data_IF_852301661432
#
_entry.id   IF_852301661432
#
_cell.length_a   1.000
_cell.length_b   1.000
_cell.length_c   1.000
_cell.angle_alpha   90.00
_cell.angle_beta   90.00
_cell.angle_gamma   90.00
#
_symmetry.space_group_name_H-M   'P 1'
#
loop_
_entity.id
_entity.type
_entity.pdbx_description
1 polymer ?
#
# COMPACT_ATOMS: atom_id res chain seq x y z
N UNK A 1 -6.81 14.82 -32.09
CA UNK A 1 -7.01 13.31 -31.00
C UNK A 1 -5.72 13.45 -30.68
N UNK A 2 -5.83 14.33 -29.18
CA UNK A 2 -4.73 14.13 -29.04
C UNK A 2 -4.86 12.86 -27.22
N UNK A 3 -3.31 12.16 -28.35
CA UNK A 3 -2.72 10.82 -27.03
C UNK A 3 -2.85 10.83 -26.00
N UNK A 4 -3.72 10.34 -24.97
CA UNK A 4 -3.76 10.28 -23.95
C UNK A 4 -2.26 9.11 -22.96
N UNK A 5 -1.23 9.73 -22.28
CA UNK A 5 0.12 8.39 -22.01
C UNK A 5 -0.63 7.22 -20.79
N UNK A 6 -1.15 6.13 -21.82
CA UNK A 6 -1.54 4.80 -20.65
C UNK A 6 -0.21 4.69 -19.82
N UNK A 7 -0.02 5.74 -18.90
CA UNK A 7 0.87 5.18 -17.99
C UNK A 7 0.47 4.29 -17.02
N UNK A 8 0.20 2.97 -17.46
CA UNK A 8 0.32 2.03 -16.39
C UNK A 8 1.57 1.60 -15.84
N UNK A 9 1.94 3.11 -14.65
CA UNK A 9 3.03 3.03 -14.16
C UNK A 9 2.74 2.44 -12.80
N UNK A 10 3.35 1.65 -12.28
CA UNK A 10 3.87 1.55 -10.92
C UNK A 10 3.95 2.53 -9.91
N UNK A 11 3.30 2.72 -8.62
CA UNK A 11 3.42 4.14 -7.64
C UNK A 11 4.39 3.15 -6.82
N UNK A 12 5.66 4.04 -6.25
CA UNK A 12 6.40 3.20 -5.67
C UNK A 12 6.88 3.70 -4.45
N UNK A 13 6.30 3.75 -3.36
CA UNK A 13 6.95 4.58 -1.63
C UNK A 13 7.90 4.03 -0.91
N UNK A 14 8.67 4.94 -0.56
CA UNK A 14 9.71 4.69 0.65
C UNK A 14 9.60 5.11 1.92
N UNK A 15 9.53 4.00 2.62
CA UNK A 15 9.22 4.34 4.01
C UNK A 15 9.80 5.45 4.80
N UNK A 16 10.87 6.00 4.38
CA UNK A 16 12.06 6.72 4.63
C UNK A 16 11.17 7.61 4.87
N UNK A 17 10.47 8.28 3.25
CA UNK A 17 9.97 9.60 2.75
C UNK A 17 7.87 9.20 3.53
N UNK A 18 7.52 7.86 4.07
CA UNK A 18 6.13 7.67 3.93
C UNK A 18 5.73 6.82 5.25
N UNK A 19 4.42 7.15 5.45
CA UNK A 19 4.14 6.32 6.54
C UNK A 19 2.98 5.77 6.16
N UNK A 20 2.65 4.40 6.64
CA UNK A 20 1.03 3.65 6.21
C UNK A 20 0.27 3.42 7.26
N UNK A 21 -1.27 3.62 7.04
CA UNK A 21 -2.23 4.10 8.35
C UNK A 21 -3.40 3.00 7.57
N UNK A 22 -3.61 2.22 8.78
CA UNK A 22 -5.07 0.86 8.87
C UNK A 22 -5.71 1.25 9.53
N UNK A 23 -6.59 1.73 9.63
CA UNK A 23 -8.02 2.27 10.46
C UNK A 23 -7.39 3.08 11.99
N UNK A 24 -6.81 4.10 11.08
CA UNK A 24 -6.09 5.51 11.85
C UNK A 24 -4.52 4.71 12.66
N UNK A 25 -4.30 3.39 12.53
CA UNK A 25 -2.62 3.23 13.35
C UNK A 25 -1.73 3.11 12.46
N UNK A 26 -0.57 4.08 12.65
CA UNK A 26 0.42 4.29 11.57
C UNK A 26 1.69 2.91 11.73
N UNK A 27 1.97 2.80 10.88
CA UNK A 27 2.85 1.70 10.79
C UNK A 27 3.96 2.45 9.15
N UNK A 28 5.49 2.05 10.21
CA UNK A 28 6.51 2.37 9.41
C UNK A 28 6.63 0.51 8.23
N UNK A 29 7.16 0.89 7.30
CA UNK A 29 7.30 -0.36 6.26
C UNK A 29 8.88 -0.26 5.48
N UNK A 30 9.43 -0.65 4.67
CA UNK A 30 10.60 -0.41 3.80
C UNK A 30 9.72 0.34 2.46
N UNK A 31 9.14 -0.57 1.72
CA UNK A 31 8.76 -0.23 0.45
C UNK A 31 7.59 -0.74 0.26
N UNK A 32 6.41 0.26 -0.60
CA UNK A 32 5.49 -0.11 -1.17
C UNK A 32 4.91 0.24 -2.48
N UNK A 33 4.77 -0.93 -3.12
CA UNK A 33 4.44 -1.31 -4.30
C UNK A 33 3.63 -1.49 -4.88
N UNK A 34 2.85 -0.51 -5.67
CA UNK A 34 1.17 -0.02 -6.03
C UNK A 34 1.67 -0.49 -7.18
N UNK A 35 0.72 -2.10 -7.60
CA UNK A 35 0.46 -2.13 -9.46
C UNK A 35 -0.56 -1.94 -9.77
N UNK A 36 -0.12 -1.70 -11.01
CA UNK A 36 -1.27 -1.04 -11.78
C UNK A 36 -2.64 -2.12 -11.96
N UNK A 37 -2.41 -3.68 -11.48
CA UNK A 37 -3.08 -4.64 -12.05
C UNK A 37 -3.57 -5.05 -10.99
N UNK A 38 -4.20 -4.09 -10.06
CA UNK A 38 -5.15 -4.31 -8.33
C UNK A 38 -4.15 -5.04 -7.52
N UNK A 39 -3.10 -4.81 -7.54
CA UNK A 39 -2.34 -5.98 -6.25
C UNK A 39 -0.83 -4.63 -6.32
N UNK A 40 -0.89 -5.06 -4.56
CA UNK A 40 0.47 -4.00 -4.28
C UNK A 40 1.01 -4.97 -3.24
N UNK A 41 2.44 -4.87 -3.23
CA UNK A 41 3.85 -5.49 -2.44
C UNK A 41 4.10 -4.64 -1.56
N UNK A 42 4.27 -5.09 -0.50
CA UNK A 42 4.37 -4.30 1.27
C UNK A 42 5.54 -5.12 1.86
N UNK A 43 6.90 -4.29 1.18
CA UNK A 43 7.78 -4.79 2.61
C UNK A 43 8.36 -4.46 3.52
N UNK A 44 8.17 -4.67 4.68
CA UNK A 44 8.28 -4.56 5.92
C UNK A 44 10.24 -4.75 6.41
N UNK A 45 10.36 -4.41 7.61
CA UNK A 45 11.86 -4.55 8.26
C UNK A 45 11.71 -5.46 9.17
N UNK A 46 11.05 -6.33 8.58
CA UNK A 46 10.88 -7.56 10.01
C UNK A 46 9.71 -8.79 9.26
N UNK A 47 9.55 -10.18 9.59
CA UNK A 47 8.87 -10.65 8.92
C UNK A 47 8.06 -11.08 10.43
N UNK A 48 8.09 -10.21 11.82
CA UNK A 48 6.75 -9.75 12.83
C UNK A 48 6.29 -8.54 12.93
N UNK A 49 5.70 -8.20 12.28
CA UNK A 49 5.30 -6.79 12.06
C UNK A 49 4.07 -6.67 12.48
N UNK A 50 3.60 -5.60 13.21
CA UNK A 50 2.29 -6.14 14.15
C UNK A 50 1.20 -5.50 12.77
N UNK A 51 1.65 -4.72 11.45
CA UNK A 51 0.67 -4.78 10.48
C UNK A 51 -0.08 -6.21 9.85
N UNK A 52 0.54 -7.37 10.04
CA UNK A 52 -0.30 -8.81 9.75
C UNK A 52 -0.88 -8.98 11.00
N UNK A 53 -1.33 -8.22 11.97
CA UNK A 53 -2.44 -8.29 12.83
C UNK A 53 -3.64 -7.93 12.57
N UNK A 54 -3.59 -7.06 11.26
CA UNK A 54 -4.90 -5.82 10.89
C UNK A 54 -5.53 -6.65 9.95
N UNK A 55 -4.09 -6.92 8.78
CA UNK A 55 -4.08 -7.41 7.26
C UNK A 55 -4.50 -8.67 7.90
N UNK A 56 -5.68 -9.27 6.63
CA UNK A 56 -6.37 -10.50 6.87
C UNK A 56 -6.49 -10.82 5.55
N UNK A 57 -6.55 -12.18 5.52
CA UNK A 57 -6.50 -12.85 4.28
C UNK A 57 -8.03 -13.33 3.33
N UNK A 58 -8.97 -12.49 4.44
CA UNK A 58 -10.22 -12.53 4.29
C UNK A 58 -11.17 -11.47 4.41
N UNK A 59 -10.86 -10.58 5.59
CA UNK A 59 -11.35 -9.21 5.94
C UNK A 59 -10.99 -7.97 4.74
N UNK A 60 -11.54 -7.28 3.86
CA UNK A 60 -10.85 -6.51 3.04
C UNK A 60 -10.53 -5.04 4.34
N UNK A 61 -9.48 -4.35 4.06
CA UNK A 61 -8.93 -3.24 5.01
C UNK A 61 -8.87 -2.38 4.27
N UNK A 62 -8.85 -0.95 4.43
CA UNK A 62 -8.08 0.50 4.03
C UNK A 62 -6.68 0.73 4.70
N UNK A 63 -6.14 1.23 3.39
CA UNK A 63 -4.69 1.99 3.20
C UNK A 63 -4.66 3.10 2.84
N UNK A 64 -4.08 4.19 3.95
CA UNK A 64 -3.86 5.07 3.62
C UNK A 64 -2.03 5.58 3.48
N UNK A 65 -1.45 5.93 2.32
CA UNK A 65 -0.27 6.57 2.39
C UNK A 65 0.21 8.04 3.21
N UNK A 66 0.68 8.41 4.05
CA UNK A 66 0.42 9.87 4.20
C UNK A 66 2.57 9.76 4.05
N UNK A 67 2.88 11.18 2.95
CA UNK A 67 4.05 11.47 3.19
C UNK A 67 4.51 11.82 4.68
N UNK A 68 5.38 12.20 5.04
CA UNK A 68 6.13 12.20 6.46
C UNK A 68 6.11 13.76 6.65
N UNK A 69 5.76 14.53 5.72
CA UNK A 69 5.50 15.64 5.67
C UNK A 69 3.79 15.96 6.27
N UNK A 70 3.19 15.11 6.39
CA UNK A 70 1.68 15.43 6.83
C UNK A 70 0.49 15.13 5.10
N UNK A 71 1.17 15.52 4.24
CA UNK A 71 0.31 15.17 2.56
C UNK A 71 0.17 13.70 2.55
N UNK A 72 -1.57 13.37 2.59
CA UNK A 72 -1.90 12.31 2.25
C UNK A 72 -1.96 11.83 0.23
N UNK A 73 -1.04 10.90 0.11
CA UNK A 73 -0.72 10.42 -1.22
C UNK A 73 -1.61 9.74 -2.11
N UNK A 74 -2.00 8.79 -0.71
CA UNK A 74 -2.74 7.32 -1.50
C UNK A 74 -3.94 7.04 -0.59
N UNK A 75 -5.11 6.04 -1.14
CA UNK A 75 -6.02 5.32 -0.35
C UNK A 75 -6.25 4.44 -1.19
N UNK A 76 -6.23 3.54 -0.73
CA UNK A 76 -6.12 2.01 -1.53
C UNK A 76 -7.51 1.41 -0.52
N UNK A 77 -8.25 0.98 -0.95
CA UNK A 77 -9.82 0.10 -0.24
C UNK A 77 -9.79 -1.17 -1.01
N UNK A 78 -10.26 -1.93 0.08
CA UNK A 78 -10.44 -3.36 0.00
C UNK A 78 -9.29 -4.33 -0.28
N UNK A 79 -8.09 -3.65 0.68
CA UNK A 79 -6.91 -4.43 0.62
C UNK A 79 -7.06 -5.79 1.71
N UNK A 80 -6.60 -7.09 0.94
CA UNK A 80 -6.75 -8.09 2.02
C UNK A 80 -4.77 -8.78 1.31
N UNK A 81 -4.55 -9.49 2.12
CA UNK A 81 -3.69 -10.05 2.18
C UNK A 81 -3.79 -11.58 0.64
N UNK A 82 -3.01 -11.47 -0.13
CA UNK A 82 -2.94 -12.68 -0.64
C UNK A 82 -1.47 -13.67 -0.05
N UNK A 83 -0.03 -13.08 -0.42
CA UNK A 83 0.65 -13.93 -0.21
C UNK A 83 1.72 -12.55 0.80
N UNK A 84 2.19 -13.73 2.06
CA UNK A 84 3.42 -13.37 2.61
C UNK A 84 4.96 -14.48 2.64
N UNK A 85 5.44 -14.14 2.02
CA UNK A 85 7.06 -14.56 2.32
C UNK A 85 7.94 -13.69 2.56
N UNK A 86 8.29 -14.25 3.76
CA UNK A 86 9.68 -13.45 4.78
C UNK A 86 8.87 -12.10 5.39
N UNK A 87 9.74 -10.97 5.09
CA UNK A 87 9.70 -9.99 5.36
C UNK A 87 8.85 -9.13 3.77
N UNK A 88 8.01 -10.01 2.80
CA UNK A 88 7.32 -9.44 1.58
C UNK A 88 5.45 -9.64 2.31
N UNK A 89 5.04 -8.46 1.77
CA UNK A 89 3.28 -9.11 1.84
C UNK A 89 2.55 -8.55 0.96
N UNK A 90 2.16 -10.03 -0.18
CA UNK A 90 1.41 -9.15 -1.07
C UNK A 90 -0.22 -8.82 -1.20
N UNK A 91 -0.85 -8.15 -2.01
CA UNK A 91 -1.94 -7.43 -1.41
C UNK A 91 -2.82 -7.34 -2.65
N UNK A 92 -3.67 -7.56 -2.55
CA UNK A 92 -5.02 -7.07 -3.89
C UNK A 92 -5.55 -5.76 -2.95
N UNK A 93 -5.84 -5.28 -4.23
CA UNK A 93 -6.80 -4.06 -3.41
C UNK A 93 -7.91 -3.89 -4.45
N UNK A 94 -9.13 -3.13 -4.33
CA UNK A 94 -10.65 -2.92 -5.16
C UNK A 94 -10.97 -1.80 -5.80
N UNK A 95 -9.68 -0.58 -5.16
CA UNK A 95 -10.14 0.39 -5.86
C UNK A 95 -8.77 1.41 -5.21
N UNK A 96 -8.39 2.32 -6.23
CA UNK A 96 -7.16 2.87 -5.56
C UNK A 96 -7.94 4.80 -6.02
N UNK A 97 -7.04 5.50 -5.32
CA UNK A 97 -7.69 7.13 -4.91
C UNK A 97 -6.01 7.77 -4.52
N UNK A 98 -5.78 8.78 -5.40
CA UNK A 98 -4.73 9.40 -5.12
C UNK A 98 -5.11 11.26 -4.72
N UNK A 99 -4.68 11.17 -4.21
CA UNK A 99 -4.87 12.96 -3.60
C UNK A 99 -3.97 13.88 -3.93
N UNK A 100 -3.92 14.42 -5.44
CA UNK A 100 -3.66 15.20 -6.03
C UNK A 100 -3.92 16.63 -5.67
#
# INVERSE_FOLDING_TARGET
>A
METIPDSESDICFDGANHRLFIEGRGFDFRKFIVNHNSSADLELFGSENPLYTLLDFEEPRVIYVVSRLGSKDLILQGCVIREIIGNTCSLSYSKLQSES
#
